data_IF_301685576350
#
_entry.id   IF_301685576350
#
_cell.length_a   1.000
_cell.length_b   1.000
_cell.length_c   1.000
_cell.angle_alpha   90.00
_cell.angle_beta   90.00
_cell.angle_gamma   90.00
#
_symmetry.space_group_name_H-M   'P 1'
#
loop_
_entity.id
_entity.type
_entity.pdbx_description
1 polymer ?
#
# COMPACT_ATOMS: atom_id res chain seq x y z
N UNK A 1 6.03 0.45 9.90
CA UNK A 1 6.40 -0.63 8.32
C UNK A 1 7.57 0.44 7.77
N UNK A 2 7.93 -0.67 6.95
CA UNK A 2 9.53 0.15 6.46
C UNK A 2 9.12 0.79 5.25
N UNK A 3 10.39 1.52 4.53
CA UNK A 3 9.99 2.35 3.46
C UNK A 3 9.56 1.42 1.94
N UNK A 4 10.10 -0.18 1.84
CA UNK A 4 9.53 -0.57 1.03
C UNK A 4 8.07 -1.20 1.13
N UNK A 5 7.13 -1.36 2.17
CA UNK A 5 6.12 -1.29 2.14
C UNK A 5 5.26 -0.31 2.43
N UNK A 6 5.95 1.23 2.38
CA UNK A 6 5.22 2.01 2.33
C UNK A 6 5.06 2.07 0.65
N UNK A 7 5.84 1.86 -0.43
CA UNK A 7 6.19 2.28 -1.71
C UNK A 7 4.92 0.87 -2.15
N UNK A 8 5.04 0.06 -1.55
CA UNK A 8 3.93 -1.05 -1.70
C UNK A 8 2.62 -0.91 -1.51
N UNK A 9 2.54 -0.63 -0.14
CA UNK A 9 1.32 0.17 0.04
C UNK A 9 0.74 1.40 -1.24
N UNK A 10 1.33 1.70 -0.98
CA UNK A 10 0.88 3.49 -1.92
C UNK A 10 0.28 3.14 -3.35
N UNK A 11 1.52 2.23 -3.94
CA UNK A 11 1.13 1.38 -5.25
C UNK A 11 -0.29 0.48 -5.37
N UNK A 12 -0.26 -0.22 -4.57
CA UNK A 12 -1.70 -1.13 -4.17
C UNK A 12 -2.97 0.13 -3.83
N UNK A 13 -2.27 0.82 -2.82
CA UNK A 13 -3.81 1.47 -2.67
C UNK A 13 -4.29 2.67 -4.47
N UNK A 14 -3.41 2.93 -5.32
CA UNK A 14 -3.44 3.56 -6.46
C UNK A 14 -4.15 2.68 -7.53
N UNK A 15 -4.36 1.83 -7.02
CA UNK A 15 -4.81 0.78 -8.05
C UNK A 15 -3.67 -0.53 -8.66
N UNK A 16 -2.99 -0.85 -8.55
CA UNK A 16 -1.30 -1.37 -9.28
C UNK A 16 -2.31 -2.69 -8.65
N UNK A 17 -1.94 -3.70 -9.11
CA UNK A 17 -1.75 -5.47 -9.29
C UNK A 17 -1.03 -5.85 -8.38
N UNK A 18 -0.81 -7.03 -7.67
CA UNK A 18 0.71 -7.52 -7.18
C UNK A 18 1.79 -8.15 -8.40
N UNK A 19 1.23 -8.11 -9.59
CA UNK A 19 2.45 -8.73 -11.07
C UNK A 19 3.14 -6.79 -11.12
N UNK A 20 1.93 -5.79 -11.19
CA UNK A 20 2.56 -4.73 -11.90
C UNK A 20 3.94 -3.84 -10.19
N UNK A 21 3.09 -4.55 -9.10
CA UNK A 21 4.29 -4.22 -7.92
C UNK A 21 5.28 -4.62 -8.05
N UNK A 22 5.10 -6.12 -8.38
CA UNK A 22 6.47 -7.10 -8.70
C UNK A 22 7.21 -6.85 -9.50
N UNK A 23 6.96 -6.61 -10.16
CA UNK A 23 7.94 -6.00 -11.61
C UNK A 23 8.81 -5.08 -11.33
N UNK A 24 7.45 -3.65 -10.85
CA UNK A 24 8.36 -2.43 -10.49
C UNK A 24 9.34 -2.93 -9.06
N UNK A 25 9.39 -3.37 -8.37
CA UNK A 25 10.06 -3.69 -7.35
C UNK A 25 11.42 -4.80 -7.45
N UNK A 26 11.19 -5.38 -8.28
CA UNK A 26 12.25 -6.77 -8.83
C UNK A 26 11.83 -7.70 -7.76
N UNK A 27 10.59 -8.07 -7.97
CA UNK A 27 10.21 -9.09 -5.89
C UNK A 27 9.46 -10.13 -7.11
N UNK A 28 9.33 -11.84 -6.53
CA UNK A 28 8.13 -11.71 -6.23
C UNK A 28 6.60 -11.55 -6.09
N UNK A 29 5.43 -12.14 -6.80
CA UNK A 29 4.20 -11.45 -6.20
C UNK A 29 3.86 -12.08 -5.05
N UNK A 30 4.34 -13.28 -4.87
CA UNK A 30 4.48 -13.86 -3.00
C UNK A 30 4.67 -12.58 -2.44
N UNK A 31 6.11 -12.28 -2.57
CA UNK A 31 6.69 -11.39 -1.60
C UNK A 31 5.58 -9.99 -1.60
N UNK A 32 5.31 -9.83 -2.49
CA UNK A 32 4.08 -8.26 -2.64
C UNK A 32 3.27 -8.74 -1.38
N UNK A 33 2.32 -10.22 -1.82
CA UNK A 33 1.26 -10.60 -0.63
C UNK A 33 1.89 -10.48 0.63
N UNK A 34 2.68 -11.18 1.07
CA UNK A 34 3.58 -11.13 2.22
C UNK A 34 4.14 -9.71 2.79
N UNK A 35 4.38 -8.94 2.08
CA UNK A 35 4.01 -6.92 2.31
C UNK A 35 2.91 -6.39 2.71
N UNK A 36 1.86 -6.68 1.78
CA UNK A 36 0.51 -6.61 1.79
C UNK A 36 -0.47 -6.68 3.42
N UNK A 37 0.24 -8.32 3.44
CA UNK A 37 -0.51 -8.86 4.60
C UNK A 37 -0.01 -7.88 6.21
N UNK A 38 1.62 -7.70 6.37
CA UNK A 38 2.13 -7.34 6.99
C UNK A 38 1.92 -5.67 7.34
N UNK A 39 1.39 -5.24 6.17
CA UNK A 39 0.71 -3.47 5.88
C UNK A 39 -0.51 -3.89 6.84
N UNK A 40 -1.81 -4.78 6.08
CA UNK A 40 -2.94 -5.22 6.77
C UNK A 40 -2.92 -5.17 8.32
N UNK A 41 -1.92 -6.05 9.28
CA UNK A 41 -1.73 -6.32 10.25
C UNK A 41 -1.12 -4.80 11.08
N UNK A 42 0.04 -4.27 10.83
CA UNK A 42 0.04 -3.04 10.94
C UNK A 42 -1.01 -1.78 11.49
N UNK A 43 -1.70 -1.36 9.93
CA UNK A 43 -2.80 -0.64 9.92
C UNK A 43 -4.00 -1.08 10.46
N UNK A 44 -4.07 -2.26 11.11
CA UNK A 44 -5.61 -2.72 11.29
C UNK A 44 -6.92 -3.25 10.33
N UNK A 45 -6.45 -3.39 9.28
CA UNK A 45 -7.48 -3.46 8.14
C UNK A 45 -7.61 -4.80 7.16
N UNK A 46 -8.64 -4.88 6.38
CA UNK A 46 -8.63 -6.21 5.85
C UNK A 46 -9.23 -6.02 4.48
N UNK A 47 -8.95 -4.70 3.53
CA UNK A 47 -9.08 -4.70 2.25
C UNK A 47 -8.02 -3.66 1.74
N UNK A 48 -8.02 -3.84 0.00
CA UNK A 48 -7.53 -2.95 -0.94
C UNK A 48 -8.41 -1.45 -0.57
N UNK A 49 -9.89 -1.47 -0.29
CA UNK A 49 -10.52 -0.55 -0.57
C UNK A 49 -10.27 0.53 0.93
N UNK A 50 -10.34 0.22 1.89
CA UNK A 50 -9.47 0.46 3.54
C UNK A 50 -8.24 1.11 3.34
N UNK A 51 -7.29 0.56 2.53
CA UNK A 51 -5.79 0.98 2.13
C UNK A 51 -6.09 2.24 1.50
N UNK A 52 -6.93 2.36 0.32
CA UNK A 52 -6.78 3.41 -0.69
C UNK A 52 -7.75 4.16 0.13
N UNK A 53 -8.72 4.31 1.05
CA UNK A 53 -9.31 5.10 1.81
C UNK A 53 -8.30 6.15 2.68
N UNK A 54 -7.65 5.14 3.14
CA UNK A 54 -6.49 5.84 4.57
C UNK A 54 -5.41 6.69 3.43
N UNK A 55 -5.30 6.29 2.48
CA UNK A 55 -4.17 6.94 1.83
C UNK A 55 -4.97 8.21 1.01
N UNK A 56 -5.95 8.55 0.58
CA UNK A 56 -6.96 9.51 0.11
C UNK A 56 -7.15 10.57 1.56
N UNK A 57 -7.43 9.83 2.61
CA UNK A 57 -7.39 10.72 3.52
C UNK A 57 -6.29 11.68 4.33
N UNK A 58 -4.95 10.40 4.19
CA UNK A 58 -3.59 11.17 4.58
C UNK A 58 -3.66 12.49 3.62
N UNK A 59 -3.63 12.10 2.27
CA UNK A 59 -3.77 12.81 1.20
C UNK A 59 -3.93 14.73 1.79
N UNK A 60 -5.41 14.14 1.48
CA UNK A 60 -6.60 15.38 2.22
C UNK A 60 -5.87 16.05 3.36
N UNK A 61 -5.43 15.15 4.34
CA UNK A 61 -5.06 16.03 5.50
C UNK A 61 -4.00 16.85 5.34
N UNK A 62 -2.81 16.57 4.29
CA UNK A 62 -1.84 16.92 3.98
C UNK A 62 -2.23 18.29 3.33
N UNK A 63 -2.87 18.44 2.49
CA UNK A 63 -3.49 19.29 1.72
C UNK A 63 -3.74 20.65 2.37
N UNK A 64 -4.41 20.22 3.27
CA UNK A 64 -5.59 20.82 4.72
C UNK A 64 -4.31 22.07 5.38
N UNK A 65 -2.81 21.49 5.67
CA UNK A 65 -2.38 22.09 6.11
C UNK A 65 -1.30 23.46 5.83
N UNK A 66 -1.54 23.41 4.12
CA UNK A 66 -1.02 24.46 3.43
C UNK A 66 -2.10 25.63 3.21
#
# INVERSE_FOLDING_TARGET
MSARQIEVARAFASGQSHKEIAQACKLAPATIRNHLAAIYDTLGIGSKAELATLFAQQAAARAARL
#
